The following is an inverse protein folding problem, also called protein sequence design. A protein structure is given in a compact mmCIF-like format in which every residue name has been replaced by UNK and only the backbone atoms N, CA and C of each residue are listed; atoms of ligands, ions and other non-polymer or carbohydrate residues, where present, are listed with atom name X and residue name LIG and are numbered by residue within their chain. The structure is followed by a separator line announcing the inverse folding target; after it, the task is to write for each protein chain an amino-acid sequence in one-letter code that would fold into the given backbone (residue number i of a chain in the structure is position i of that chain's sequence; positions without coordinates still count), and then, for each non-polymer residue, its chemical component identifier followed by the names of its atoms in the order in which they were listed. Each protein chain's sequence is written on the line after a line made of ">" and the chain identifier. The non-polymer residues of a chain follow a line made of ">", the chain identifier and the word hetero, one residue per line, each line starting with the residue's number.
data_IF_045405481958
#
_entry.id   IF_045405481958
#
_cell.length_a   1.000
_cell.length_b   1.000
_cell.length_c   1.000
_cell.angle_alpha   90.00
_cell.angle_beta   90.00
_cell.angle_gamma   90.00
#
_symmetry.space_group_name_H-M   'P 1'
#
loop_
_entity.id
_entity.type
_entity.pdbx_description
1 polymer ?
#
# COMPACT_ATOMS: atom_id res chain seq x y z
N UNK A 1 1.16 -24.03 16.91
CA UNK A 1 0.64 -23.65 17.75
C UNK A 1 0.57 -21.65 17.64
N UNK A 2 -0.24 -21.63 17.67
CA UNK A 2 -0.62 -19.88 17.62
C UNK A 2 -0.59 -19.27 18.86
N UNK A 3 0.33 -19.14 19.92
CA UNK A 3 0.17 -18.32 20.78
C UNK A 3 -0.23 -17.22 21.08
N UNK A 4 -1.77 -17.03 21.55
CA UNK A 4 -2.11 -15.13 21.31
C UNK A 4 -1.85 -14.50 22.37
N UNK A 5 -0.87 -15.21 23.80
CA UNK A 5 -0.23 -14.14 24.48
C UNK A 5 0.69 -13.46 24.37
N UNK A 6 1.17 -13.64 23.25
CA UNK A 6 2.39 -12.59 22.88
C UNK A 6 2.08 -11.26 21.71
N UNK A 7 0.35 -10.64 21.83
CA UNK A 7 0.52 -9.93 20.47
C UNK A 7 -0.07 -8.79 20.94
N UNK A 8 0.60 -8.00 20.59
CA UNK A 8 0.08 -6.16 21.20
C UNK A 8 -0.86 -6.02 20.47
N UNK A 9 -1.64 -4.60 20.92
CA UNK A 9 -2.84 -3.71 20.61
C UNK A 9 -2.53 -3.37 18.61
N UNK A 10 -1.55 -3.50 18.34
CA UNK A 10 -1.18 -3.09 16.90
C UNK A 10 -1.48 -4.36 15.94
N UNK A 11 -1.11 -5.53 16.80
CA UNK A 11 -1.32 -6.83 15.61
C UNK A 11 -2.66 -7.51 15.79
N UNK A 12 -3.30 -6.94 16.72
CA UNK A 12 -4.94 -7.14 16.45
C UNK A 12 -5.72 -6.30 15.62
N UNK A 13 -5.23 -5.25 15.13
CA UNK A 13 -5.67 -3.97 14.05
C UNK A 13 -5.07 -4.91 12.85
N UNK A 14 -3.64 -5.45 12.54
CA UNK A 14 -3.47 -6.07 11.40
C UNK A 14 -4.77 -7.78 11.40
N UNK A 15 -4.34 -8.40 12.44
CA UNK A 15 -5.52 -9.66 12.09
C UNK A 15 -7.22 -9.01 11.64
N UNK A 16 -7.95 -8.13 12.12
CA UNK A 16 -9.18 -7.61 12.12
C UNK A 16 -9.22 -7.62 10.95
N UNK A 17 -8.15 -6.69 9.86
CA UNK A 17 -7.50 -6.23 8.43
C UNK A 17 -7.79 -7.73 7.91
N UNK A 18 -7.20 -8.56 8.05
CA UNK A 18 -7.05 -10.35 7.40
C UNK A 18 -7.94 -10.87 7.62
N UNK A 19 -9.15 -10.87 8.64
CA UNK A 19 -9.86 -11.36 8.96
C UNK A 19 -11.60 -10.66 8.46
N UNK A 20 -11.44 -9.46 8.44
CA UNK A 20 -12.39 -8.29 7.39
C UNK A 20 -12.31 -8.92 5.77
N UNK A 21 -11.30 -9.94 5.09
CA UNK A 21 -11.49 -9.80 3.79
C UNK A 21 -12.04 -10.81 3.28
N UNK A 22 -12.50 -11.92 3.82
CA UNK A 22 -13.90 -12.55 3.19
C UNK A 22 -15.35 -11.55 3.23
N UNK A 23 -15.92 -10.97 4.48
CA UNK A 23 -16.20 -10.19 4.81
C UNK A 23 -16.91 -9.13 3.58
N UNK A 24 -15.64 -8.39 2.93
CA UNK A 24 -15.44 -7.43 2.06
C UNK A 24 -15.55 -8.04 0.65
N UNK A 25 -15.20 -9.27 0.60
CA UNK A 25 -15.49 -10.06 -0.69
C UNK A 25 -17.16 -10.38 -0.87
N UNK A 26 -17.49 -10.65 0.06
CA UNK A 26 -19.26 -11.09 0.61
C UNK A 26 -19.86 -9.54 -0.07
N UNK A 27 -19.81 -8.47 0.46
CA UNK A 27 -20.20 -7.36 0.25
C UNK A 27 -20.47 -7.18 -1.58
N UNK A 28 -18.96 -7.20 -1.82
CA UNK A 28 -19.35 -7.09 -3.28
C UNK A 28 -19.86 -8.37 -4.05
N UNK A 29 -20.08 -9.33 -3.60
CA UNK A 29 -20.47 -10.68 -4.37
C UNK A 29 -22.14 -10.54 -4.10
N UNK A 30 -22.33 -9.79 -3.06
CA UNK A 30 -24.14 -9.37 -2.80
C UNK A 30 -24.45 -7.97 -3.61
N UNK A 31 -23.53 -7.40 -4.04
CA UNK A 31 -23.89 -5.75 -4.65
C UNK A 31 -24.12 -4.41 -3.44
N UNK A 32 -23.32 -5.05 -2.57
CA UNK A 32 -23.40 -4.04 -0.97
C UNK A 32 -22.64 -3.16 -1.28
N UNK A 33 -22.37 -1.94 -2.42
CA UNK A 33 -21.28 -1.09 -2.64
C UNK A 33 -21.33 0.07 -1.10
N UNK A 34 -22.45 0.42 -0.81
CA UNK A 34 -21.94 1.17 0.98
C UNK A 34 -21.68 0.83 1.42
N UNK A 35 -22.02 -0.59 2.25
CA UNK A 35 -21.34 -0.91 3.71
C UNK A 35 -20.02 -1.76 3.12
N UNK A 36 -20.11 -2.53 1.72
CA UNK A 36 -18.47 -2.61 1.63
C UNK A 36 -17.36 -1.43 1.50
N UNK A 37 -17.78 -0.07 1.33
CA UNK A 37 -17.53 1.45 1.00
C UNK A 37 -16.70 1.60 2.52
N UNK A 38 -17.80 0.85 3.67
CA UNK A 38 -17.61 1.64 5.07
C UNK A 38 -16.43 0.94 5.53
N UNK A 39 -16.75 -0.84 5.31
CA UNK A 39 -15.84 -1.37 6.19
C UNK A 39 -14.31 -1.67 5.50
N UNK A 40 -14.08 -1.04 4.24
CA UNK A 40 -13.03 -0.61 3.29
C UNK A 40 -12.40 0.42 4.51
N UNK A 41 -13.11 1.37 4.33
CA UNK A 41 -12.66 3.06 5.24
C UNK A 41 -12.45 2.56 6.61
N UNK A 42 -13.22 1.56 7.71
CA UNK A 42 -12.61 1.51 8.69
C UNK A 42 -11.25 0.23 8.51
N UNK A 43 -10.83 -0.43 7.51
CA UNK A 43 -9.74 -1.41 7.81
C UNK A 43 -8.64 -0.22 7.11
N UNK A 44 -8.74 0.58 5.96
CA UNK A 44 -7.95 1.38 5.65
C UNK A 44 -7.48 2.50 7.21
N UNK A 45 -8.97 3.02 8.02
CA UNK A 45 -8.46 3.71 9.38
C UNK A 45 -7.37 3.03 10.24
N UNK A 46 -8.08 1.76 10.62
CA UNK A 46 -7.36 0.60 11.34
C UNK A 46 -5.80 0.99 11.32
N UNK A 47 -5.21 0.86 9.98
CA UNK A 47 -4.17 0.33 9.21
C UNK A 47 -3.46 2.23 9.73
N UNK A 48 -3.61 3.28 9.28
CA UNK A 48 -3.37 4.66 9.85
C UNK A 48 -3.36 4.44 11.38
N UNK A 49 -3.78 3.84 11.98
CA UNK A 49 -3.96 3.99 13.23
C UNK A 49 -2.81 2.96 14.06
N UNK A 50 -2.87 1.70 13.93
CA UNK A 50 -1.73 0.80 14.20
C UNK A 50 -0.12 1.27 14.33
N UNK A 51 -0.01 1.64 12.88
CA UNK A 51 1.25 2.14 12.44
C UNK A 51 1.51 3.52 13.39
N UNK A 52 0.68 4.09 14.17
CA UNK A 52 1.28 5.69 14.72
C UNK A 52 0.84 4.76 15.85
N UNK A 53 0.25 4.10 16.62
CA UNK A 53 0.02 3.33 17.84
C UNK A 53 1.18 2.57 18.10
N UNK A 54 1.50 1.55 17.31
CA UNK A 54 2.94 0.77 17.44
C UNK A 54 4.10 1.90 17.61
N UNK A 55 4.98 2.81 16.59
CA UNK A 55 5.82 3.50 16.97
C UNK A 55 5.16 4.66 18.37
N UNK A 56 4.43 5.02 18.56
CA UNK A 56 3.94 6.17 19.55
C UNK A 56 4.33 5.34 21.35
N UNK A 57 3.93 4.18 20.90
CA UNK A 57 4.03 3.16 22.35
C UNK A 57 5.16 2.17 22.37
N UNK A 58 6.44 2.37 21.49
CA UNK A 58 7.32 1.45 21.29
C UNK A 58 7.61 -0.38 21.05
N UNK A 59 6.12 -0.82 20.74
CA UNK A 59 5.80 -2.37 20.69
C UNK A 59 6.18 -2.98 19.16
N UNK A 60 6.89 -2.45 18.48
CA UNK A 60 7.92 -2.75 16.95
C UNK A 60 7.38 -4.06 17.29
N UNK A 61 7.39 -4.83 16.92
CA UNK A 61 7.75 -6.45 16.55
C UNK A 61 7.99 -6.69 14.91
N UNK A 62 9.31 -7.67 14.72
CA UNK A 62 9.23 -7.74 13.58
C UNK A 62 8.36 -8.91 13.00
N UNK A 63 7.67 -9.61 13.66
CA UNK A 63 6.66 -10.35 13.36
C UNK A 63 5.05 -10.16 12.80
N UNK A 64 4.93 -8.73 13.52
CA UNK A 64 3.61 -8.03 13.84
C UNK A 64 4.14 -7.02 12.74
N UNK A 65 5.56 -6.13 12.13
CA UNK A 65 5.21 -5.88 11.02
C UNK A 65 5.25 -6.51 9.75
N UNK A 66 5.32 -7.25 9.76
CA UNK A 66 5.02 -8.90 8.73
C UNK A 66 3.50 -8.72 8.43
N UNK A 67 2.82 -9.39 9.65
CA UNK A 67 1.34 -9.18 9.46
C UNK A 67 0.82 -8.50 9.16
N UNK A 68 1.08 -7.10 9.68
CA UNK A 68 0.74 -5.45 9.39
C UNK A 68 0.88 -5.08 7.86
N UNK A 69 2.20 -5.57 6.84
CA UNK A 69 2.31 -5.62 5.57
C UNK A 69 1.48 -6.63 4.76
N UNK A 70 1.39 -7.38 5.41
CA UNK A 70 0.24 -8.82 4.89
C UNK A 70 -1.42 -8.44 4.54
N UNK A 71 -1.93 -7.64 5.61
CA UNK A 71 -2.80 -6.78 6.25
C UNK A 71 -3.12 -5.85 5.08
N UNK A 72 -2.04 -4.86 5.25
CA UNK A 72 -2.24 -3.65 4.00
C UNK A 72 -2.40 -4.50 2.96
N UNK A 73 -1.24 -5.39 2.01
CA UNK A 73 -1.61 -5.58 0.87
C UNK A 73 -2.60 -6.62 0.16
N UNK A 74 -3.52 -6.84 1.58
CA UNK A 74 -4.62 -7.66 0.91
C UNK A 74 -5.62 -6.89 0.82
N UNK A 75 -5.77 -5.54 2.12
CA UNK A 75 -6.97 -4.95 2.22
C UNK A 75 -6.85 -3.83 0.85
N UNK A 76 -5.88 -3.18 0.52
CA UNK A 76 -5.22 -2.93 -0.86
C UNK A 76 -5.86 -3.59 -2.20
N UNK A 77 -5.29 -4.78 -2.34
CA UNK A 77 -6.12 -5.71 -3.37
C UNK A 77 -7.34 -5.89 -3.33
N UNK A 78 -7.98 -6.30 -1.90
CA UNK A 78 -9.66 -5.76 -1.76
C UNK A 78 -10.64 -4.77 -2.28
N UNK A 79 -9.96 -3.80 -1.80
CA UNK A 79 -10.25 -2.17 -2.55
C UNK A 79 -10.23 -1.98 -3.65
N UNK A 80 -9.18 -2.65 -4.39
CA UNK A 80 -8.82 -2.66 -6.31
C UNK A 80 -9.98 -3.34 -6.61
N UNK A 81 -10.40 -4.50 -6.17
CA UNK A 81 -11.57 -5.75 -7.02
C UNK A 81 -12.56 -4.91 -6.37
N UNK A 82 -13.03 -4.15 -5.37
CA UNK A 82 -14.23 -3.38 -5.35
C UNK A 82 -14.27 -2.31 -6.28
N UNK A 83 -13.05 -1.48 -6.47
CA UNK A 83 -12.96 -0.19 -7.36
C UNK A 83 -12.92 -1.06 -9.06
N UNK A 84 -12.89 -1.90 -9.29
CA UNK A 84 -13.29 -2.39 -10.45
C UNK A 84 -14.64 -3.09 -10.60
N UNK A 85 -14.82 -3.76 -9.47
CA UNK A 85 -16.49 -4.56 -9.18
C UNK A 85 -17.26 -3.37 -9.95
N UNK A 86 -17.42 -2.31 -9.16
CA UNK A 86 -18.10 -0.92 -8.69
C UNK A 86 -17.94 0.21 -9.74
N UNK A 87 -16.71 0.56 -10.65
CA UNK A 87 -16.23 1.07 -11.64
C UNK A 87 -15.61 0.68 -12.83
N UNK A 88 -16.65 -0.72 -13.14
CA UNK A 88 -15.95 -1.10 -14.33
C UNK A 88 -15.42 0.08 -15.47
N UNK A 89 -16.88 0.56 -15.82
CA UNK A 89 -16.69 1.49 -16.83
C UNK A 89 -16.03 2.65 -16.80
N UNK A 90 -15.37 3.38 -16.35
CA UNK A 90 -14.40 3.89 -15.46
C UNK A 90 -13.36 3.15 -15.41
N UNK A 91 -12.69 2.16 -15.11
CA UNK A 91 -11.23 1.21 -15.25
C UNK A 91 -11.35 0.95 -16.63
N UNK A 92 -12.39 0.42 -17.85
CA UNK A 92 -12.17 -0.06 -18.90
C UNK A 92 -11.85 1.39 -19.67
N UNK A 93 -12.46 2.88 -19.42
CA UNK A 93 -12.19 3.95 -19.99
C UNK A 93 -10.78 4.54 -19.96
N UNK A 94 -9.82 3.93 -18.59
CA UNK A 94 -8.77 4.49 -18.22
C UNK A 94 -7.36 3.82 -17.98
N UNK A 95 -7.61 2.41 -19.07
CA UNK A 95 -7.02 1.07 -19.19
C UNK A 95 -5.78 1.57 -19.23
N UNK A 96 -5.66 2.50 -20.22
CA UNK A 96 -4.56 3.01 -20.96
C UNK A 96 -2.94 3.67 -20.05
N UNK A 97 -4.08 4.59 -18.79
CA UNK A 97 -3.69 5.43 -18.07
C UNK A 97 -3.30 4.25 -16.56
N UNK A 98 -4.15 3.77 -16.40
CA UNK A 98 -3.95 3.18 -15.07
C UNK A 98 -2.54 1.72 -16.00
N UNK A 99 -2.62 1.48 -17.10
CA UNK A 99 -1.36 1.00 -17.31
C UNK A 99 -0.03 1.63 -17.30
N UNK A 100 0.33 2.76 -17.30
CA UNK A 100 1.37 3.37 -17.56
C UNK A 100 1.70 3.55 -16.26
N UNK A 101 1.00 3.35 -15.20
CA UNK A 101 1.87 3.48 -13.79
C UNK A 101 1.65 2.18 -13.04
N UNK A 102 0.82 1.19 -13.51
CA UNK A 102 1.14 -0.24 -13.00
C UNK A 102 2.40 -0.88 -13.58
N UNK A 103 2.70 -0.78 -15.47
CA UNK A 103 3.97 -1.37 -15.52
C UNK A 103 4.81 -0.73 -15.29
N UNK A 104 5.51 0.05 -14.91
CA UNK A 104 6.38 1.30 -14.40
C UNK A 104 6.97 0.23 -12.82
N UNK A 105 5.27 0.45 -11.81
CA UNK A 105 5.67 -0.63 -10.91
C UNK A 105 5.92 -1.75 -10.80
N UNK A 106 5.74 -3.04 -11.95
CA UNK A 106 5.87 -4.08 -12.17
C UNK A 106 7.13 -4.15 -12.60
N UNK A 107 7.89 -3.23 -13.45
CA UNK A 107 9.03 -2.89 -13.37
C UNK A 107 9.67 -3.05 -12.22
N UNK A 108 10.17 -2.15 -11.70
CA UNK A 108 10.17 -1.43 -10.65
C UNK A 108 10.13 -2.58 -9.55
N UNK A 109 9.58 -3.56 -9.28
CA UNK A 109 9.53 -4.64 -8.58
C UNK A 109 10.20 -5.81 -9.49
N UNK A 110 10.03 -6.34 -10.18
CA UNK A 110 11.08 -7.14 -11.27
C UNK A 110 13.10 -6.62 -10.94
N UNK A 111 12.77 -5.68 -11.15
CA UNK A 111 14.33 -5.15 -10.70
C UNK A 111 14.75 -5.31 -9.20
N UNK A 112 13.86 -5.16 -8.29
CA UNK A 112 14.28 -5.38 -6.55
C UNK A 112 14.35 -6.81 -6.59
N UNK A 113 13.59 -7.53 -6.81
CA UNK A 113 13.54 -8.53 -7.20
C UNK A 113 15.10 -9.59 -7.94
N UNK A 114 15.43 -8.88 -8.69
CA UNK A 114 16.77 -9.41 -9.65
C UNK A 114 17.86 -9.24 -8.39
N UNK A 115 17.63 -7.95 -8.21
CA UNK A 115 18.81 -7.03 -7.22
C UNK A 115 19.12 -7.65 -5.85
N UNK A 116 18.09 -8.35 -5.82
CA UNK A 116 17.97 -7.77 -3.90
C UNK A 116 17.63 -9.10 -3.53
N UNK A 117 16.66 -10.71 -4.44
CA UNK A 117 15.91 -11.44 -3.74
C UNK A 117 14.66 -11.33 -3.29
N UNK A 118 14.18 -10.03 -3.21
CA UNK A 118 12.98 -9.59 -2.42
C UNK A 118 12.68 -7.88 -2.57
N UNK A 119 11.73 -7.76 -2.47
CA UNK A 119 10.71 -6.20 -2.42
C UNK A 119 11.66 -5.56 -1.92
N UNK A 120 11.95 -4.05 -2.32
CA UNK A 120 11.95 -2.76 -1.92
C UNK A 120 11.31 -2.84 -0.06
N UNK A 121 12.21 -1.75 0.68
CA UNK A 121 11.22 -1.59 2.15
C UNK A 121 12.01 -0.55 2.10
N UNK A 122 12.04 0.76 1.10
CA UNK A 122 12.22 2.27 1.55
C UNK A 122 11.43 3.00 2.16
N UNK A 123 10.22 2.89 2.24
CA UNK A 123 9.55 3.84 3.04
C UNK A 123 9.29 5.15 2.35
N UNK A 124 9.87 5.65 1.42
CA UNK A 124 9.90 7.03 1.44
C UNK A 124 8.98 7.71 1.67
N UNK A 125 9.17 8.74 1.89
CA UNK A 125 7.78 9.98 1.87
C UNK A 125 6.72 9.98 0.76
N UNK A 126 7.15 10.04 -0.42
CA UNK A 126 6.68 9.74 -1.50
C UNK A 126 6.02 8.54 -2.20
N UNK A 127 6.66 7.58 -1.39
CA UNK A 127 5.78 6.04 -1.19
C UNK A 127 4.28 6.31 -0.13
N UNK A 128 4.42 6.84 0.99
CA UNK A 128 3.20 7.16 1.83
C UNK A 128 2.62 8.31 1.68
N UNK A 129 2.79 9.18 0.65
CA UNK A 129 1.93 10.18 0.16
C UNK A 129 1.10 9.56 -1.00
N UNK A 130 1.71 8.76 -1.83
CA UNK A 130 1.57 7.88 -3.03
C UNK A 130 0.13 6.95 -2.57
N UNK A 131 0.19 6.24 -1.40
CA UNK A 131 -0.46 4.94 -1.03
C UNK A 131 -1.43 6.41 0.10
N UNK A 132 -1.49 7.20 0.53
CA UNK A 132 -2.60 8.12 0.62
C UNK A 132 -3.40 8.60 0.07
N UNK A 133 -2.67 9.27 -1.24
CA UNK A 133 -3.41 9.72 -2.25
C UNK A 133 -4.67 8.76 -2.91
N UNK A 134 -3.87 7.06 -3.48
CA UNK A 134 -4.12 6.35 -3.80
C UNK A 134 -5.40 5.77 -2.72
N UNK A 135 -5.66 5.42 -1.41
CA UNK A 135 -6.98 5.16 -0.45
C UNK A 135 -7.79 6.41 -0.75
N UNK A 136 -7.24 7.49 -0.84
CA UNK A 136 -8.49 8.64 -0.83
C UNK A 136 -9.43 8.66 -1.78
N UNK A 137 -8.47 8.33 -3.63
CA UNK A 137 -9.01 7.99 -4.84
C UNK A 137 -10.26 6.67 -4.82
N UNK A 138 -9.78 5.72 -4.55
CA UNK A 138 -10.40 4.64 -3.97
C UNK A 138 -11.82 4.82 -3.38
N UNK A 139 -11.86 5.07 -2.22
CA UNK A 139 -12.93 5.57 -1.02
C UNK A 139 -13.40 6.44 -1.62
N UNK A 140 -13.64 7.48 -2.43
CA UNK A 140 -14.17 9.12 -3.01
C UNK A 140 -15.13 8.15 -4.15
N UNK A 141 -14.11 7.20 -5.09
CA UNK A 141 -14.86 6.45 -6.52
C UNK A 141 -15.91 5.98 -5.18
N UNK A 142 -15.59 5.30 -4.49
CA UNK A 142 -16.54 4.16 -4.03
C UNK A 142 -17.48 4.63 -3.47
N UNK A 143 -17.68 5.84 -2.54
CA UNK A 143 -18.71 6.76 -1.52
C UNK A 143 -19.66 7.35 -2.90
N UNK A 144 -18.72 8.12 -3.61
CA UNK A 144 -19.21 8.62 -4.73
C UNK A 144 -19.23 8.48 -6.15
N UNK A 145 -18.47 8.53 -6.71
CA UNK A 145 -18.56 8.46 -8.60
C UNK A 145 -16.52 9.14 -8.22
N UNK A 146 -15.94 8.17 -9.57
CA UNK A 146 -14.77 8.63 -10.09
C UNK A 146 -14.08 10.24 -9.90
N UNK A 147 -13.53 10.70 -9.56
CA UNK A 147 -13.03 12.28 -9.93
C UNK A 147 -11.46 12.13 -11.04
N UNK A 148 -12.16 12.83 -11.59
CA UNK A 148 -10.29 13.07 -12.97
C UNK A 148 -9.45 13.71 -12.23
N UNK A 149 -9.66 14.84 -11.14
CA UNK A 149 -8.76 15.37 -11.44
C UNK A 149 -8.22 14.94 -10.10
N UNK A 150 -8.67 14.06 -9.22
CA UNK A 150 -7.68 13.26 -8.63
C UNK A 150 -7.50 11.81 -9.01
N UNK A 151 -7.77 11.44 -9.61
CA UNK A 151 -7.43 10.11 -10.82
C UNK A 151 -6.31 10.73 -11.16
N UNK A 152 -6.05 11.80 -11.90
CA UNK A 152 -4.71 12.71 -12.55
C UNK A 152 -3.67 12.76 -11.41
N UNK A 153 -3.98 13.55 -10.28
CA UNK A 153 -3.29 13.64 -8.89
C UNK A 153 -2.48 12.16 -8.56
N UNK A 154 -3.52 11.21 -8.53
CA UNK A 154 -2.98 9.90 -7.65
C UNK A 154 -2.23 9.04 -8.80
N UNK A 155 -2.62 9.32 -10.50
CA UNK A 155 -1.10 8.74 -11.24
C UNK A 155 -0.31 9.36 -11.26
N UNK A 156 -0.11 10.98 -11.34
CA UNK A 156 1.19 11.89 -11.26
C UNK A 156 1.72 11.33 -9.97
N UNK A 157 1.52 11.39 -8.83
CA UNK A 157 2.47 10.77 -7.89
C UNK A 157 2.05 9.54 -7.54
N UNK A 158 1.75 8.85 -8.35
CA UNK A 158 2.54 7.23 -7.99
C UNK A 158 3.40 7.30 -9.28
N UNK A 159 3.49 7.81 -10.46
CA UNK A 159 4.77 7.45 -11.21
C UNK A 159 6.04 8.29 -10.92
N UNK A 160 5.54 9.85 -10.01
CA UNK A 160 6.97 10.28 -9.51
C UNK A 160 7.49 9.22 -8.53
N UNK A 161 6.31 8.85 -7.89
CA UNK A 161 7.12 7.81 -6.48
C UNK A 161 7.96 5.86 -7.16
N UNK A 162 7.37 5.69 -8.34
CA UNK A 162 7.79 4.72 -8.73
C UNK A 162 9.16 4.67 -9.46
N UNK A 163 9.54 6.01 -9.92
CA UNK A 163 11.04 6.83 -10.69
C UNK A 163 11.63 7.16 -9.63
N UNK A 164 10.86 7.52 -8.07
CA UNK A 164 12.02 7.46 -6.74
C UNK A 164 12.55 6.41 -6.40
N UNK A 165 11.55 5.09 -6.62
CA UNK A 165 11.70 3.60 -5.98
C UNK A 165 12.62 3.04 -6.58
N UNK A 166 12.44 3.24 -8.27
CA UNK A 166 13.80 2.95 -8.94
C UNK A 166 15.05 3.80 -9.06
N UNK A 167 15.20 4.87 -8.97
CA UNK A 167 16.40 5.36 -8.91
C UNK A 167 17.07 4.98 -7.49
N UNK A 168 16.58 4.65 -6.58
CA UNK A 168 16.79 4.20 -5.18
C UNK A 168 17.46 2.61 -5.44
N UNK A 169 16.82 1.97 -5.79
CA UNK A 169 17.40 0.47 -6.15
C UNK A 169 18.40 0.74 -6.72
N UNK A 170 18.88 1.65 -7.88
CA UNK A 170 20.24 1.59 -8.29
C UNK A 170 21.27 2.51 -7.63
N UNK A 171 20.86 3.53 -6.54
CA UNK A 171 21.56 3.57 -5.70
C UNK A 171 21.81 2.79 -4.39
N UNK A 172 21.64 1.95 -4.18
CA UNK A 172 21.85 1.03 -3.06
C UNK A 172 22.23 -0.28 -3.71
N UNK A 173 23.74 -0.68 -3.57
CA UNK A 173 24.14 -2.06 -4.23
C UNK A 173 23.64 -3.25 -3.31
N UNK A 174 23.61 -2.91 -1.98
CA UNK A 174 22.66 -4.08 -0.78
C UNK A 174 21.56 -3.74 -0.49
N UNK A 175 20.71 -4.50 -0.01
CA UNK A 175 18.98 -4.31 0.36
C UNK A 175 19.52 -3.17 1.55
N UNK A 176 18.70 -2.04 1.56
CA UNK A 176 18.28 -1.17 2.66
C UNK A 176 16.89 -0.97 3.14
N UNK A 177 16.75 -0.77 4.11
CA UNK A 177 15.40 -0.29 4.61
C UNK A 177 15.33 1.03 5.19
N UNK A 178 14.03 1.78 5.17
CA UNK A 178 13.64 2.95 5.66
C UNK A 178 14.54 3.77 4.76
N UNK A 179 14.79 3.87 4.12
CA UNK A 179 15.35 5.23 3.59
C UNK A 179 14.12 6.18 2.59
N UNK A 180 14.28 7.29 3.31
CA UNK A 180 13.33 8.66 3.88
C UNK A 180 13.06 9.08 2.44
N UNK A 181 13.70 8.95 1.24
CA UNK A 181 13.97 9.21 -0.26
C UNK A 181 15.20 9.54 -0.89
N UNK A 182 14.94 10.44 -1.80
CA UNK A 182 16.45 10.58 -3.22
C UNK A 182 17.69 11.44 -1.59
N UNK A 183 17.24 12.66 -1.71
CA UNK A 183 18.16 13.58 -0.44
C UNK A 183 18.48 12.47 0.77
N UNK A 184 17.72 11.97 1.40
CA UNK A 184 18.82 11.04 2.67
C UNK A 184 19.20 9.94 2.21
N UNK A 185 18.76 9.26 0.88
CA UNK A 185 19.87 8.35 0.15
C UNK A 185 21.13 8.96 -0.19
N UNK A 186 21.12 10.21 -0.35
CA UNK A 186 22.62 10.81 -0.83
C UNK A 186 23.65 10.88 0.22
N UNK A 187 22.77 11.18 1.33
CA UNK A 187 23.74 10.78 2.73
C UNK A 187 23.91 9.49 3.13
N UNK A 188 23.26 8.74 3.01
CA UNK A 188 23.06 7.41 3.69
C UNK A 188 24.84 6.69 3.05
N UNK A 189 25.43 6.35 4.25
CA UNK A 189 26.63 5.64 4.20
C UNK A 189 26.30 4.09 3.36
N UNK A 190 25.29 3.29 3.72
CA UNK A 190 24.99 2.40 3.89
C UNK A 190 24.93 2.06 2.16
N UNK A 191 24.79 2.82 1.44
CA UNK A 191 25.05 2.93 -0.18
C UNK A 191 26.42 2.49 -0.35
N UNK A 192 27.52 2.39 0.16
CA UNK A 192 28.67 2.64 0.32
C UNK A 192 29.53 0.75 0.25
N UNK A 193 28.46 0.05 0.61
CA UNK A 193 28.71 -1.25 1.50
C UNK A 193 28.35 -2.24 -0.05
N UNK A 194 28.94 -2.33 -0.41
CA UNK A 194 29.10 -3.71 -1.58
C UNK A 194 28.81 -5.42 -0.95
#
# INVERSE_FOLDING_TARGET
>A
MLSFKNYNIADWFSFYRVFAVPFLLTFIWLDLRLIFTWALLVSYSTDAIDGYLARKLKITSPRGSQLDSFGDQITLIVGLIGLFYFETDFIKTNLLLIGLVFIPYLIQMIIAYSKYGKATAFHTYLAKLSAVIQSIFILWALFFTPDYSLFYVMIGIGLLETFEEITLIFMYDTWASDVKGLYWAWRDKRRLRK
#
